data_IF_290625049834
#
_entry.id   IF_290625049834
#
_cell.length_a   1.000
_cell.length_b   1.000
_cell.length_c   1.000
_cell.angle_alpha   90.00
_cell.angle_beta   90.00
_cell.angle_gamma   90.00
#
_symmetry.space_group_name_H-M   'P 1'
#
loop_
_entity.id
_entity.type
_entity.pdbx_description
1 polymer ?
#
# COMPACT_ATOMS: atom_id res chain seq x y z
N UNK A 1 -11.22 -46.67 -15.71
CA UNK A 1 -12.02 -45.61 -15.79
C UNK A 1 -12.80 -44.90 -14.47
N UNK A 2 -13.45 -45.64 -13.45
CA UNK A 2 -13.65 -44.69 -12.32
C UNK A 2 -12.58 -43.98 -11.13
N UNK A 3 -11.21 -44.55 -11.70
CA UNK A 3 -10.31 -43.40 -10.68
C UNK A 3 -10.51 -42.17 -11.37
N UNK A 4 -10.58 -41.80 -12.46
CA UNK A 4 -10.18 -40.11 -13.08
C UNK A 4 -11.23 -39.60 -12.92
N UNK A 5 -12.61 -40.03 -12.57
CA UNK A 5 -14.19 -39.58 -12.55
C UNK A 5 -13.62 -38.91 -10.94
N UNK A 6 -13.42 -39.81 -9.88
CA UNK A 6 -13.39 -39.47 -8.31
C UNK A 6 -12.26 -38.38 -8.15
N UNK A 7 -10.71 -38.79 -8.95
CA UNK A 7 -9.85 -37.15 -8.91
C UNK A 7 -10.38 -36.17 -9.60
N UNK A 8 -10.85 -36.51 -10.36
CA UNK A 8 -11.62 -35.04 -10.98
C UNK A 8 -13.11 -34.37 -10.19
N UNK A 9 -13.94 -35.33 -9.54
CA UNK A 9 -14.51 -34.62 -8.39
C UNK A 9 -13.95 -34.10 -6.72
N UNK A 10 -12.74 -34.34 -6.83
CA UNK A 10 -12.07 -34.43 -5.39
C UNK A 10 -11.57 -33.13 -5.78
N UNK A 11 -11.26 -32.77 -6.82
CA UNK A 11 -10.32 -31.56 -7.49
C UNK A 11 -11.57 -30.62 -7.56
N UNK A 12 -13.05 -30.62 -8.01
CA UNK A 12 -13.24 -29.89 -8.24
C UNK A 12 -14.13 -29.15 -6.67
N UNK A 13 -14.20 -30.58 -5.50
CA UNK A 13 -14.87 -30.09 -4.62
C UNK A 13 -13.94 -29.35 -3.30
N UNK A 14 -12.56 -29.38 -3.58
CA UNK A 14 -11.37 -28.80 -3.33
C UNK A 14 -11.61 -27.13 -3.72
N UNK A 15 -11.50 -27.33 -4.90
CA UNK A 15 -11.44 -26.05 -5.01
C UNK A 15 -13.28 -24.67 -4.90
N UNK A 16 -14.07 -25.57 -4.80
CA UNK A 16 -15.53 -25.48 -4.57
C UNK A 16 -15.45 -25.09 -2.78
N UNK A 17 -14.30 -25.60 -2.21
CA UNK A 17 -14.26 -25.33 -0.77
C UNK A 17 -13.30 -24.40 -0.15
N UNK A 18 -12.48 -24.40 -1.03
CA UNK A 18 -11.61 -22.75 -0.97
C UNK A 18 -12.21 -21.70 -1.58
N UNK A 19 -13.19 -21.35 -1.84
CA UNK A 19 -13.73 -19.96 -2.35
C UNK A 19 -14.16 -19.63 -0.88
N UNK A 20 -14.37 -19.56 -0.19
CA UNK A 20 -15.30 -19.02 1.34
C UNK A 20 -15.46 -17.38 0.74
N UNK A 21 -16.79 -17.28 0.20
CA UNK A 21 -17.26 -15.54 -0.21
C UNK A 21 -16.67 -14.99 0.94
N UNK A 22 -15.57 -14.68 0.83
CA UNK A 22 -14.98 -13.56 2.13
C UNK A 22 -16.10 -12.28 1.91
N UNK A 23 -17.12 -12.07 3.04
CA UNK A 23 -17.97 -11.25 2.91
C UNK A 23 -16.27 -9.98 3.23
N UNK A 24 -16.57 -9.05 2.17
CA UNK A 24 -15.41 -7.94 2.46
C UNK A 24 -16.61 -6.88 3.01
N UNK A 25 -15.31 -6.35 4.46
CA UNK A 25 -16.03 -5.36 4.73
C UNK A 25 -15.59 -4.13 4.02
N UNK A 26 -16.36 -3.07 4.40
CA UNK A 26 -16.79 -1.99 3.55
C UNK A 26 -15.52 -0.61 3.16
N UNK A 27 -14.55 -1.59 1.83
CA UNK A 27 -13.99 -0.40 1.79
C UNK A 27 -14.04 0.76 0.98
N UNK A 28 -13.56 2.01 1.34
CA UNK A 28 -14.13 3.20 0.32
C UNK A 28 -12.75 3.66 -0.34
N UNK A 29 -12.86 4.09 -1.53
CA UNK A 29 -11.83 4.70 -1.84
C UNK A 29 -11.96 6.54 -1.75
N UNK A 30 -10.64 7.01 -1.36
CA UNK A 30 -10.97 8.55 -1.14
C UNK A 30 -10.15 9.09 -2.53
N UNK A 31 -11.69 9.18 -3.56
CA UNK A 31 -10.97 10.49 -4.78
C UNK A 31 -11.35 11.45 -4.91
N UNK A 32 -11.47 11.95 -4.16
CA UNK A 32 -12.51 13.37 -3.99
C UNK A 32 -12.29 14.26 -2.81
N UNK A 33 -12.29 15.70 -2.96
CA UNK A 33 -12.14 16.30 -1.90
C UNK A 33 -10.13 16.67 -1.51
N UNK A 34 -9.64 16.27 -2.10
CA UNK A 34 -8.03 16.54 -2.23
C UNK A 34 -7.88 17.61 -2.45
N UNK A 35 -7.10 18.37 -1.72
CA UNK A 35 -6.01 20.02 -1.74
C UNK A 35 -4.68 20.02 -1.56
N UNK A 36 -3.87 20.77 -1.93
CA UNK A 36 -2.62 20.70 -1.66
C UNK A 36 -2.23 22.41 -1.33
N UNK A 37 -0.69 22.42 -1.25
CA UNK A 37 -0.38 23.21 -0.90
C UNK A 37 1.55 23.23 -0.85
N UNK A 38 1.83 24.00 -1.42
CA UNK A 38 3.52 23.76 -2.16
C UNK A 38 4.46 24.39 -0.82
N UNK A 39 5.71 24.34 -0.60
CA UNK A 39 6.22 24.52 0.65
C UNK A 39 6.42 23.61 1.74
N UNK A 40 7.07 23.40 2.90
CA UNK A 40 6.71 22.95 4.40
C UNK A 40 6.11 23.79 4.93
N UNK A 41 5.23 23.62 6.13
CA UNK A 41 4.95 24.34 7.10
C UNK A 41 5.91 24.96 8.35
N UNK A 42 5.42 25.96 8.21
CA UNK A 42 6.37 26.30 10.25
C UNK A 42 5.81 25.60 11.02
N UNK A 43 6.65 25.26 11.91
CA UNK A 43 6.33 23.85 12.95
C UNK A 43 6.21 25.24 14.69
N UNK A 44 5.88 24.80 14.96
CA UNK A 44 5.51 25.38 16.63
C UNK A 44 6.05 25.16 17.62
N UNK A 45 6.77 25.57 18.75
CA UNK A 45 7.88 25.55 19.58
C UNK A 45 7.52 24.24 20.17
N UNK A 46 6.68 23.50 20.26
CA UNK A 46 6.28 21.82 20.58
C UNK A 46 5.98 20.87 19.46
N UNK A 47 6.83 21.52 18.39
CA UNK A 47 7.04 20.81 17.11
C UNK A 47 5.65 20.42 16.20
N UNK A 48 4.42 21.25 16.06
CA UNK A 48 3.31 20.91 15.31
C UNK A 48 3.32 21.58 14.30
N UNK A 49 2.72 21.37 13.06
CA UNK A 49 3.11 21.86 11.82
C UNK A 49 1.96 22.90 12.14
N UNK A 50 2.14 24.47 11.63
CA UNK A 50 1.21 25.26 11.82
C UNK A 50 0.31 25.15 11.09
N UNK A 51 -0.16 24.85 10.22
CA UNK A 51 -0.84 24.07 9.20
C UNK A 51 -2.21 23.15 9.29
N UNK A 52 -1.92 22.27 10.01
CA UNK A 52 -2.36 21.57 10.53
C UNK A 52 -3.77 22.11 12.14
N UNK A 53 -3.61 23.19 12.20
CA UNK A 53 -4.51 23.95 13.49
C UNK A 53 -5.40 24.67 12.68
N UNK A 54 -6.60 24.89 13.31
CA UNK A 54 -8.04 25.23 13.00
C UNK A 54 -7.56 27.27 12.83
N UNK A 55 -6.32 27.43 12.98
CA UNK A 55 -6.44 28.96 12.53
C UNK A 55 -5.63 29.35 11.30
N UNK A 56 -5.16 27.84 11.11
CA UNK A 56 -4.21 28.26 9.43
C UNK A 56 -4.37 29.13 8.20
N UNK A 57 -3.70 29.77 8.07
CA UNK A 57 -4.15 30.43 6.70
C UNK A 57 -4.65 29.68 5.54
N UNK A 58 -5.99 30.29 4.97
CA UNK A 58 -6.44 29.32 3.63
C UNK A 58 -5.92 29.42 2.48
N UNK A 59 -4.33 28.82 2.21
CA UNK A 59 -3.98 28.91 0.58
C UNK A 59 -3.71 27.10 0.12
N UNK A 60 -4.83 26.92 0.39
CA UNK A 60 -4.88 25.15 -0.13
C UNK A 60 -5.47 25.33 -1.39
N UNK A 61 -5.33 24.61 -2.68
CA UNK A 61 -5.76 24.52 -3.86
C UNK A 61 -6.13 23.62 -3.64
N UNK A 62 -7.26 23.25 -4.87
CA UNK A 62 -8.14 22.01 -5.43
C UNK A 62 -7.15 21.03 -5.82
N UNK A 63 -7.01 19.65 -6.14
CA UNK A 63 -6.45 18.37 -6.74
C UNK A 63 -7.15 17.72 -7.40
N UNK A 64 -7.37 16.51 -7.93
CA UNK A 64 -8.61 16.13 -8.41
C UNK A 64 -7.76 14.42 -7.99
N UNK A 65 -6.42 14.24 -8.00
CA UNK A 65 -5.65 13.23 -6.59
C UNK A 65 -4.50 13.95 -6.53
N UNK A 66 -3.70 13.00 -5.03
CA UNK A 66 -3.23 14.06 -4.28
C UNK A 66 -1.11 13.65 -4.90
N UNK A 67 -1.06 13.80 -6.15
CA UNK A 67 0.06 13.59 -7.12
C UNK A 67 0.16 14.77 -7.95
N UNK A 68 1.86 15.12 -8.22
CA UNK A 68 2.21 16.11 -9.20
C UNK A 68 1.08 17.67 -9.12
N UNK A 69 1.37 18.01 -8.06
CA UNK A 69 0.32 19.29 -8.22
C UNK A 69 0.88 20.46 -9.37
N UNK A 70 0.39 21.20 -9.80
CA UNK A 70 0.60 21.94 -10.80
C UNK A 70 1.81 23.24 -10.12
N UNK A 71 2.53 23.48 -10.36
CA UNK A 71 3.60 24.96 -9.79
C UNK A 71 4.53 24.45 -9.37
N UNK A 72 4.96 23.37 -9.66
CA UNK A 72 6.12 22.91 -8.31
C UNK A 72 7.31 24.32 -8.36
N UNK A 73 7.82 24.34 -9.76
CA UNK A 73 8.85 25.57 -9.98
C UNK A 73 10.13 24.88 -8.60
N UNK A 74 10.54 23.40 -8.76
CA UNK A 74 11.76 23.13 -7.96
C UNK A 74 11.49 23.09 -6.79
N UNK A 75 10.38 23.07 -6.23
CA UNK A 75 9.60 22.89 -4.32
C UNK A 75 9.69 21.18 -4.23
N UNK A 76 10.15 20.85 -3.02
CA UNK A 76 10.42 19.47 -2.89
C UNK A 76 10.08 18.96 -1.63
N UNK A 77 9.07 19.88 -1.03
CA UNK A 77 8.21 19.81 -0.05
C UNK A 77 6.36 20.32 -0.72
N UNK A 78 5.78 19.29 0.07
CA UNK A 78 4.19 19.63 -0.56
C UNK A 78 3.33 19.22 0.41
N UNK A 79 2.43 19.69 1.05
CA UNK A 79 1.24 19.08 1.80
C UNK A 79 0.14 18.76 1.34
N UNK A 80 -0.53 17.62 1.26
CA UNK A 80 -1.58 17.23 0.81
C UNK A 80 -2.66 17.34 2.35
N UNK A 81 -4.17 17.31 2.09
CA UNK A 81 -5.25 17.87 3.25
C UNK A 81 -6.42 16.97 2.39
N UNK A 82 -7.60 16.28 3.17
CA UNK A 82 -8.60 15.56 2.94
C UNK A 82 -9.26 15.22 3.98
N UNK A 83 -10.58 15.70 3.61
CA UNK A 83 -11.15 15.04 4.72
C UNK A 83 -12.10 13.95 4.99
N UNK A 84 -12.00 12.95 5.73
CA UNK A 84 -12.13 11.34 4.98
C UNK A 84 -13.22 11.30 4.93
N UNK A 85 -14.16 10.53 4.35
CA UNK A 85 -15.61 10.41 4.30
C UNK A 85 -15.95 9.81 6.18
N UNK A 86 -17.47 9.73 6.32
CA UNK A 86 -17.55 9.05 7.31
C UNK A 86 -18.47 7.32 6.84
N UNK A 87 -17.85 6.53 7.82
CA UNK A 87 -18.61 5.58 7.79
C UNK A 87 -18.54 4.73 9.17
N UNK A 88 -19.04 3.41 9.28
CA UNK A 88 -19.34 2.12 10.29
C UNK A 88 -18.02 1.73 10.22
N UNK A 89 -16.51 1.87 10.30
CA UNK A 89 -15.61 1.44 11.06
C UNK A 89 -15.11 1.09 12.06
N UNK A 90 -14.70 -0.13 12.71
CA UNK A 90 -14.46 -0.73 13.94
C UNK A 90 -12.85 -0.66 14.01
N UNK A 91 -11.77 -0.78 13.29
CA UNK A 91 -10.33 -0.26 13.35
C UNK A 91 -10.16 0.03 12.07
N UNK A 92 -10.18 1.23 12.36
CA UNK A 92 -10.45 1.82 10.76
C UNK A 92 -8.75 2.37 10.00
N UNK A 93 -8.65 1.93 9.04
CA UNK A 93 -7.43 2.20 8.52
C UNK A 93 -7.23 2.98 7.02
N UNK A 94 -6.58 3.69 7.15
CA UNK A 94 -5.60 4.48 5.56
C UNK A 94 -5.17 3.62 5.01
N UNK A 95 -5.36 3.17 3.94
CA UNK A 95 -4.48 2.17 2.91
C UNK A 95 -4.08 3.66 1.81
N UNK A 96 -2.38 3.53 1.46
CA UNK A 96 -2.07 4.06 0.75
C UNK A 96 -1.01 3.51 -0.39
N UNK A 97 -1.39 2.85 -1.87
CA UNK A 97 -0.59 2.25 -2.48
C UNK A 97 0.93 2.56 -2.19
N UNK A 98 1.02 3.78 -2.51
CA UNK A 98 2.94 4.57 -2.48
C UNK A 98 3.17 5.56 -2.28
N UNK A 99 3.76 6.04 -1.80
CA UNK A 99 4.28 7.50 -1.65
C UNK A 99 5.73 8.41 -2.24
N UNK A 100 5.84 9.14 -2.54
CA UNK A 100 7.17 9.45 -2.87
C UNK A 100 8.24 9.48 -2.45
N UNK A 101 9.31 9.37 -2.19
CA UNK A 101 10.17 9.05 -0.75
C UNK A 101 10.12 8.90 0.32
N UNK A 102 9.98 9.59 1.21
CA UNK A 102 8.65 10.01 2.99
C UNK A 102 7.83 10.33 2.90
N UNK A 103 7.12 10.48 3.97
CA UNK A 103 5.74 10.85 4.76
C UNK A 103 5.74 11.06 6.17
N UNK A 104 4.64 12.40 6.02
CA UNK A 104 3.98 12.41 7.79
C UNK A 104 2.90 12.99 7.43
N UNK A 105 2.24 11.90 8.31
CA UNK A 105 0.56 12.19 8.36
C UNK A 105 0.05 12.48 9.93
N UNK A 106 -0.59 13.46 9.75
CA UNK A 106 -1.21 14.37 10.93
C UNK A 106 -2.78 14.71 10.85
N UNK A 107 -3.12 14.25 12.12
CA UNK A 107 -4.72 14.57 12.00
C UNK A 107 -4.75 15.66 13.41
N UNK A 108 -5.46 16.47 13.21
CA UNK A 108 -5.57 17.72 14.71
C UNK A 108 -4.04 18.18 15.11
N UNK A 109 -3.17 18.20 14.61
CA UNK A 109 -1.89 18.81 15.31
C UNK A 109 -0.99 17.25 15.83
N UNK A 110 -1.53 15.95 15.75
CA UNK A 110 -1.24 15.17 16.29
C UNK A 110 -0.33 14.02 15.12
N UNK A 111 0.92 13.65 15.38
CA UNK A 111 1.56 12.83 14.18
C UNK A 111 1.16 11.38 14.38
N UNK A 112 0.00 11.17 13.15
CA UNK A 112 -0.48 9.50 13.74
C UNK A 112 0.68 8.53 12.76
N UNK A 113 1.21 9.22 11.84
CA UNK A 113 2.31 8.16 11.10
C UNK A 113 3.35 8.88 10.44
N UNK A 114 4.31 7.99 9.85
CA UNK A 114 5.65 8.37 9.38
C UNK A 114 6.36 7.50 8.82
N UNK A 115 6.83 7.76 7.41
CA UNK A 115 7.76 6.81 6.42
C UNK A 115 8.81 7.62 6.26
N UNK A 116 9.99 7.27 6.72
CA UNK A 116 11.23 7.65 5.96
C UNK A 116 11.52 9.05 7.90
N UNK A 117 12.37 9.48 7.39
CA UNK A 117 13.18 10.17 8.20
C UNK A 117 13.44 11.29 7.55
N UNK A 118 12.50 13.27 7.82
CA UNK A 118 12.76 14.33 7.46
C UNK A 118 14.19 15.05 8.63
N UNK A 119 14.96 15.61 7.98
CA UNK A 119 15.85 16.37 8.58
C UNK A 119 15.08 17.61 9.35
N UNK A 120 16.17 18.86 9.48
CA UNK A 120 15.83 19.48 10.59
C UNK A 120 15.91 21.00 9.10
N UNK A 121 15.22 20.97 7.75
CA UNK A 121 15.31 21.36 6.50
C UNK A 121 14.18 20.60 5.96
N UNK A 122 13.18 19.72 6.55
CA UNK A 122 12.17 18.89 5.64
C UNK A 122 12.98 18.17 4.31
N UNK A 123 13.74 17.53 4.14
CA UNK A 123 14.47 17.08 3.65
C UNK A 123 14.51 15.11 4.13
N UNK A 124 14.90 14.35 3.13
CA UNK A 124 14.78 13.33 3.32
C UNK A 124 16.00 12.33 1.96
N UNK A 125 15.16 10.88 2.34
CA UNK A 125 15.91 10.34 0.98
C UNK A 125 15.58 8.94 0.92
N UNK A 126 15.86 8.15 0.07
CA UNK A 126 14.97 7.37 -0.67
C UNK A 126 14.76 5.91 0.47
N UNK A 127 13.73 5.36 1.00
CA UNK A 127 13.82 4.22 1.83
C UNK A 127 12.62 3.16 1.10
N UNK A 128 12.39 3.07 0.10
CA UNK A 128 11.84 2.10 -0.87
C UNK A 128 10.49 2.97 -1.31
N UNK A 129 9.58 1.71 -1.58
CA UNK A 129 8.09 2.22 -2.23
C UNK A 129 6.97 1.20 -1.50
N UNK A 130 7.20 0.79 -0.24
CA UNK A 130 6.15 0.29 0.22
C UNK A 130 4.76 0.75 0.25
N UNK A 131 3.27 0.19 0.64
CA UNK A 131 2.35 0.40 0.29
C UNK A 131 2.45 0.71 2.12
N UNK A 132 1.41 1.46 2.33
CA UNK A 132 1.25 2.29 3.75
C UNK A 132 -0.02 1.94 4.30
N UNK A 133 -0.43 1.09 5.61
CA UNK A 133 -1.70 1.42 6.57
C UNK A 133 -0.97 1.91 7.46
N UNK A 134 -2.16 3.21 7.81
CA UNK A 134 -2.57 4.58 8.75
C UNK A 134 -3.72 4.24 9.49
N UNK A 135 -3.22 3.79 10.93
CA UNK A 135 -4.26 3.24 11.86
C UNK A 135 -4.70 4.73 12.16
N UNK A 136 -6.43 5.09 12.18
CA UNK A 136 -6.60 6.22 12.13
C UNK A 136 -6.82 6.43 13.56
N UNK A 137 -6.84 7.61 13.81
CA UNK A 137 -7.47 7.84 15.78
C UNK A 137 -9.16 7.67 15.77
N UNK A 138 -9.16 7.18 17.18
CA UNK A 138 -10.89 7.51 17.31
C UNK A 138 -10.87 9.34 17.55
N UNK A 139 -12.19 9.48 16.37
CA UNK A 139 -12.98 10.72 16.13
C UNK A 139 -12.23 11.77 15.25
N UNK A 140 -11.57 11.16 13.98
CA UNK A 140 -10.83 11.55 13.22
C UNK A 140 -12.08 11.46 12.41
N UNK A 141 -13.38 11.64 12.21
CA UNK A 141 -14.36 11.70 10.93
C UNK A 141 -14.52 12.91 10.93
N UNK A 142 -14.62 13.69 9.64
CA UNK A 142 -15.51 14.80 9.38
C UNK A 142 -13.82 16.00 9.87
N UNK A 143 -12.87 15.41 9.89
CA UNK A 143 -11.68 16.16 10.40
C UNK A 143 -10.37 15.80 9.09
N UNK A 144 -10.01 16.92 8.69
CA UNK A 144 -8.81 17.05 7.66
C UNK A 144 -7.36 16.05 8.24
N UNK A 145 -7.47 15.28 7.19
CA UNK A 145 -5.78 14.55 7.56
C UNK A 145 -4.96 15.12 6.92
N UNK A 146 -3.43 15.55 7.15
CA UNK A 146 -2.48 16.38 6.54
C UNK A 146 -1.47 15.24 6.09
N UNK A 147 -0.78 15.16 4.76
CA UNK A 147 0.06 14.45 4.45
C UNK A 147 1.21 15.56 4.40
N UNK A 148 2.45 15.23 4.69
CA UNK A 148 3.34 16.35 4.66
C UNK A 148 4.48 15.27 3.93
N UNK A 149 4.47 15.42 2.42
CA UNK A 149 4.94 14.82 1.67
C UNK A 149 6.77 15.51 1.26
N UNK A 150 7.88 14.84 0.87
CA UNK A 150 9.08 15.25 0.67
C UNK A 150 9.59 14.57 -0.48
N UNK A 151 10.13 14.93 -1.99
CA UNK A 151 10.56 14.18 -3.09
C UNK A 151 11.62 15.49 -3.49
N UNK A 152 12.75 14.84 -3.62
CA UNK A 152 14.17 15.38 -4.68
C UNK A 152 13.62 14.88 -6.68
N UNK A 153 12.85 14.08 -6.28
CA UNK A 153 12.87 13.32 -7.60
C UNK A 153 11.71 14.18 -8.67
N UNK A 154 11.61 13.55 -9.97
CA UNK A 154 10.86 14.68 -11.04
C UNK A 154 9.24 14.67 -10.48
N UNK A 155 8.72 13.59 -9.79
CA UNK A 155 7.24 13.01 -9.16
C UNK A 155 7.54 13.35 -7.74
N UNK A 156 6.26 13.73 -7.47
CA UNK A 156 5.88 13.88 -5.87
C UNK A 156 4.83 13.50 -5.40
N UNK A 157 4.27 12.86 -4.63
CA UNK A 157 2.76 12.89 -4.11
C UNK A 157 2.44 11.47 -3.58
N UNK A 158 1.10 11.28 -3.67
CA UNK A 158 0.80 9.84 -3.32
C UNK A 158 0.04 9.12 -4.84
N UNK A 159 0.37 8.01 -4.94
CA UNK A 159 0.11 7.05 -5.89
C UNK A 159 -1.13 6.12 -5.92
N UNK A 160 -1.38 5.60 -7.03
CA UNK A 160 -2.11 4.05 -6.79
C UNK A 160 -3.39 4.72 -6.20
N UNK A 161 -3.95 3.70 -5.27
CA UNK A 161 -5.03 3.65 -4.75
C UNK A 161 -4.46 4.60 -3.17
N UNK A 162 -5.77 5.26 -2.66
CA UNK A 162 -6.14 5.46 -1.55
C UNK A 162 -7.51 5.10 -0.67
N UNK A 163 -7.44 4.26 0.12
CA UNK A 163 -8.64 3.73 0.45
C UNK A 163 -8.77 3.88 1.84
N UNK A 164 -9.86 3.68 2.71
CA UNK A 164 -10.65 3.71 4.33
C UNK A 164 -11.13 2.27 4.33
N UNK A 165 -10.67 1.72 5.05
CA UNK A 165 -11.17 0.32 5.18
C UNK A 165 -10.87 0.00 6.88
N UNK A 166 -12.08 -1.63 7.50
CA UNK A 166 -11.24 -1.98 8.69
C UNK A 166 -9.93 -2.31 8.62
N UNK A 167 -8.85 -3.14 9.13
CA UNK A 167 -7.86 -3.62 8.93
C UNK A 167 -7.93 -5.33 8.78
N UNK A 168 -8.96 -5.76 9.57
CA UNK A 168 -9.17 -7.06 8.48
C UNK A 168 -8.97 -6.98 7.24
N UNK A 169 -10.32 -6.26 6.51
CA UNK A 169 -10.32 -5.67 5.31
C UNK A 169 -8.86 -5.53 4.38
N UNK A 170 -8.20 -4.80 5.28
CA UNK A 170 -7.09 -4.61 4.14
C UNK A 170 -5.71 -5.79 4.29
N UNK A 171 -6.02 -6.63 5.25
CA UNK A 171 -5.21 -7.62 4.78
C UNK A 171 -5.67 -8.90 3.90
N UNK A 172 -7.13 -8.86 3.72
CA UNK A 172 -7.93 -9.75 3.05
C UNK A 172 -7.33 -9.20 1.12
N UNK A 173 -7.46 -8.02 1.36
CA UNK A 173 -7.61 -7.35 -0.20
C UNK A 173 -6.06 -7.35 -0.40
N UNK A 174 -4.94 -7.22 0.61
CA UNK A 174 -3.69 -7.20 0.19
C UNK A 174 -3.34 -9.02 -0.45
N UNK A 175 -4.05 -9.80 0.31
CA UNK A 175 -4.07 -10.95 0.00
C UNK A 175 -4.77 -11.29 -1.36
N UNK A 176 -5.70 -11.12 -1.55
CA UNK A 176 -6.56 -11.25 -2.85
C UNK A 176 -5.37 -10.73 -4.03
N UNK A 177 -5.29 -9.78 -3.85
CA UNK A 177 -4.20 -8.80 -5.27
C UNK A 177 -3.33 -9.19 -5.30
N UNK A 178 -2.43 -10.32 -4.30
CA UNK A 178 -1.09 -10.97 -4.39
C UNK A 178 -1.32 -12.42 -4.74
N UNK A 179 -2.89 -13.11 -4.66
CA UNK A 179 -3.25 -14.48 -5.13
C UNK A 179 -3.22 -14.88 -6.22
N UNK A 180 -2.82 -14.30 -7.04
CA UNK A 180 -2.29 -14.70 -8.52
C UNK A 180 -1.24 -15.11 -8.70
N UNK A 181 0.08 -13.88 -8.10
CA UNK A 181 1.39 -14.67 -7.60
C UNK A 181 1.52 -15.39 -6.84
N UNK A 182 1.09 -15.01 -5.52
CA UNK A 182 1.20 -16.34 -4.70
C UNK A 182 0.90 -17.69 -5.33
N UNK A 183 -0.42 -17.97 -6.17
CA UNK A 183 -0.79 -19.74 -6.94
C UNK A 183 0.63 -19.76 -8.01
N UNK A 184 1.56 -18.56 -9.02
CA UNK A 184 2.22 -18.72 -10.05
C UNK A 184 3.52 -19.34 -8.85
N UNK A 185 4.13 -18.57 -7.90
CA UNK A 185 4.93 -18.96 -7.61
C UNK A 185 4.67 -20.62 -6.34
N UNK A 186 3.88 -21.00 -6.03
CA UNK A 186 3.17 -21.95 -5.52
C UNK A 186 3.72 -23.22 -7.11
N UNK A 187 3.30 -22.69 -7.62
CA UNK A 187 3.38 -24.10 -8.86
C UNK A 187 4.90 -23.84 -9.56
N UNK A 188 5.83 -22.71 -9.54
CA UNK A 188 6.95 -22.51 -9.60
C UNK A 188 7.87 -23.83 -8.78
N UNK A 189 7.59 -23.63 -7.25
CA UNK A 189 7.79 -24.22 -6.55
C UNK A 189 7.81 -26.14 -6.55
N UNK A 190 6.34 -26.15 -6.94
CA UNK A 190 6.05 -27.86 -7.49
C UNK A 190 7.23 -28.07 -8.31
N UNK A 191 7.39 -27.34 -9.38
CA UNK A 191 7.83 -27.72 -10.47
C UNK A 191 9.63 -27.59 -10.21
N UNK A 192 10.11 -27.23 -9.60
CA UNK A 192 11.51 -27.11 -8.71
C UNK A 192 11.73 -28.27 -8.20
N UNK A 193 10.82 -28.57 -7.07
CA UNK A 193 10.74 -29.79 -6.40
C UNK A 193 10.85 -31.00 -6.89
N UNK A 194 10.13 -31.38 -8.33
CA UNK A 194 9.87 -32.09 -8.94
C UNK A 194 10.88 -32.56 -9.79
N UNK A 195 11.92 -31.44 -10.24
CA UNK A 195 12.70 -31.39 -10.93
C UNK A 195 14.22 -31.83 -10.11
N UNK A 196 13.95 -31.14 -8.74
CA UNK A 196 14.73 -32.10 -7.79
C UNK A 196 14.75 -33.18 -7.54
N UNK A 197 13.67 -33.81 -7.40
CA UNK A 197 13.73 -35.57 -7.75
C UNK A 197 13.83 -36.04 -8.33
N UNK A 198 13.92 -35.75 -9.95
CA UNK A 198 14.28 -36.44 -11.08
C UNK A 198 15.75 -36.01 -11.51
N UNK A 199 15.95 -35.04 -11.04
CA UNK A 199 17.60 -35.20 -11.01
C UNK A 199 18.14 -35.92 -10.39
N UNK A 200 17.63 -36.31 -8.65
CA UNK A 200 18.33 -37.42 -8.09
C UNK A 200 18.12 -38.77 -8.70
N UNK A 201 16.89 -39.36 -9.56
CA UNK A 201 16.70 -40.39 -9.70
C UNK A 201 17.03 -40.93 -11.06
N UNK A 202 17.67 -39.74 -12.00
CA UNK A 202 17.92 -39.97 -13.22
C UNK A 202 19.22 -39.82 -13.88
N UNK A 203 20.26 -40.09 -14.83
CA UNK A 203 21.39 -40.19 -15.56
C UNK A 203 21.51 -38.26 -16.01
N UNK A 204 20.72 -37.85 -16.43
CA UNK A 204 20.73 -36.37 -16.98
C UNK A 204 20.48 -35.80 -15.46
N UNK A 205 21.39 -35.57 -14.57
CA UNK A 205 21.54 -34.50 -13.15
C UNK A 205 21.89 -33.18 -13.53
N UNK A 206 22.13 -32.63 -14.76
CA UNK A 206 22.72 -31.10 -15.10
C UNK A 206 21.70 -30.97 -15.50
N UNK A 207 21.03 -31.33 -16.55
CA UNK A 207 19.44 -30.69 -17.21
C UNK A 207 18.39 -30.05 -16.10
N UNK A 208 18.24 -31.18 -15.31
CA UNK A 208 17.51 -31.46 -14.04
C UNK A 208 17.58 -30.63 -13.12
N UNK A 209 18.82 -30.09 -12.61
CA UNK A 209 19.44 -29.38 -11.65
C UNK A 209 18.97 -27.57 -12.04
N UNK A 210 19.49 -27.92 -13.03
CA UNK A 210 18.95 -26.06 -14.15
C UNK A 210 17.68 -26.07 -13.98
N UNK A 211 16.72 -26.63 -14.75
CA UNK A 211 15.63 -26.46 -14.32
C UNK A 211 15.19 -26.09 -13.25
N UNK A 212 15.55 -26.61 -12.03
CA UNK A 212 14.91 -26.57 -10.69
C UNK A 212 15.35 -24.99 -10.42
N UNK A 213 16.93 -24.75 -10.43
CA UNK A 213 17.17 -23.71 -10.12
C UNK A 213 16.53 -22.04 -11.09
N UNK A 214 16.50 -22.79 -12.07
CA UNK A 214 15.71 -21.21 -12.82
C UNK A 214 14.15 -21.50 -12.51
N UNK A 215 13.68 -22.47 -12.15
CA UNK A 215 12.54 -22.59 -11.66
C UNK A 215 11.93 -21.81 -9.95
N UNK A 216 13.38 -21.81 -9.57
CA UNK A 216 13.19 -21.34 -8.36
C UNK A 216 13.67 -20.60 -8.16
N UNK A 217 14.71 -19.47 -9.29
CA UNK A 217 14.97 -18.26 -8.96
C UNK A 217 13.57 -17.19 -9.68
N UNK A 218 12.70 -18.12 -10.35
CA UNK A 218 11.33 -17.41 -10.64
C UNK A 218 10.05 -17.28 -9.97
N UNK A 219 10.09 -18.14 -8.11
CA UNK A 219 8.92 -18.04 -7.63
C UNK A 219 9.52 -17.12 -6.37
N UNK A 220 10.63 -16.42 -6.17
CA UNK A 220 11.08 -14.97 -5.85
C UNK A 220 11.09 -13.90 -5.98
#
# INVERSE_FOLDING_TARGET
>A
MPLIGLLRLTIALMLTILMPALAHGASQAVTEGWEYRWGDSPFTRDGIPEWTLADAPEEWHSIGFPSNPPGREGRENVWFRVTLPEGEWQDPVLYIFSVDLIVQVWVTGEKIYQYGNFDAQGRGRFEGWPWHEIPLPEGYEGKPVYFRVFSNYTDIGLWGEVSIMDHPDLVLYILENSLEALVIAGFATLIALLAIIFSLLQTEKKTFASISLFTLASAL
#
